data_IF_610762409843
#
_entry.id   IF_610762409843
#
_cell.length_a   1.000
_cell.length_b   1.000
_cell.length_c   1.000
_cell.angle_alpha   90.00
_cell.angle_beta   90.00
_cell.angle_gamma   90.00
#
_symmetry.space_group_name_H-M   'P 1'
#
loop_
_entity.id
_entity.type
_entity.pdbx_description
1 polymer ?
#
# COMPACT_ATOMS: atom_id res chain seq x y z
N UNK A 1 7.28 -6.86 20.21
CA UNK A 1 7.78 -5.77 19.15
C UNK A 1 7.97 -4.69 19.63
N UNK A 2 9.18 -3.93 19.52
CA UNK A 2 9.22 -2.57 19.76
C UNK A 2 7.98 -2.17 19.30
N UNK A 3 7.42 -0.51 18.91
CA UNK A 3 6.59 -0.22 18.17
C UNK A 3 7.55 0.23 16.95
N UNK A 4 6.71 0.04 15.42
CA UNK A 4 7.01 0.62 14.54
C UNK A 4 7.21 1.94 14.54
N UNK A 5 8.50 2.84 13.98
CA UNK A 5 9.03 4.22 14.32
C UNK A 5 8.44 4.59 12.18
N UNK A 6 7.75 4.92 12.22
CA UNK A 6 8.08 5.84 10.40
C UNK A 6 9.15 6.41 10.58
N UNK A 7 10.27 5.91 9.12
CA UNK A 7 11.38 6.98 9.37
C UNK A 7 11.60 6.68 7.63
N UNK A 8 12.60 7.67 7.19
CA UNK A 8 12.76 8.56 5.77
C UNK A 8 11.84 9.41 5.95
N UNK A 9 12.02 10.20 4.58
CA UNK A 9 11.47 11.32 3.91
C UNK A 9 9.89 11.41 4.07
N UNK A 10 9.18 10.57 3.25
CA UNK A 10 7.69 10.55 2.82
C UNK A 10 6.97 10.24 4.57
N UNK A 11 8.23 9.48 5.46
CA UNK A 11 6.75 8.68 6.54
C UNK A 11 7.53 9.43 8.02
N UNK A 12 8.55 10.39 7.57
CA UNK A 12 8.94 11.13 9.03
C UNK A 12 7.46 11.90 9.30
N UNK A 13 7.48 11.86 11.01
CA UNK A 13 6.54 13.04 11.67
C UNK A 13 7.50 14.41 11.47
N UNK A 14 8.40 14.59 11.34
CA UNK A 14 9.05 16.05 11.13
C UNK A 14 8.77 16.73 9.79
N UNK A 15 8.55 17.97 10.48
CA UNK A 15 7.51 18.52 9.08
C UNK A 15 9.15 19.31 8.33
N UNK A 16 9.78 19.08 9.06
CA UNK A 16 11.88 20.08 7.90
C UNK A 16 11.87 18.71 7.25
N UNK A 17 11.87 17.29 7.44
CA UNK A 17 12.34 16.25 6.88
C UNK A 17 10.67 16.15 5.95
N UNK A 18 9.96 16.10 6.49
CA UNK A 18 8.61 15.99 5.74
C UNK A 18 7.34 16.86 5.54
N UNK A 19 7.75 18.09 4.97
CA UNK A 19 7.22 19.08 4.35
C UNK A 19 5.44 18.87 4.44
N UNK A 20 5.58 18.15 3.37
CA UNK A 20 4.18 17.54 2.92
C UNK A 20 3.16 16.74 3.61
N UNK A 21 3.67 16.15 4.10
CA UNK A 21 3.09 14.41 4.71
C UNK A 21 3.47 14.52 6.17
N UNK A 22 4.07 15.57 6.80
CA UNK A 22 4.26 14.98 8.19
C UNK A 22 3.10 14.48 9.41
N UNK A 23 2.04 15.25 8.85
CA UNK A 23 0.63 14.95 9.73
C UNK A 23 -0.25 14.33 9.33
N UNK A 24 -0.33 13.12 7.88
CA UNK A 24 -1.08 12.72 7.66
C UNK A 24 -1.01 11.17 8.86
N UNK A 25 -2.24 10.81 8.68
CA UNK A 25 -2.37 9.57 8.42
C UNK A 25 -1.38 8.45 8.01
N UNK A 26 -0.50 7.84 8.78
CA UNK A 26 0.30 7.30 8.01
C UNK A 26 -0.08 4.90 8.13
N UNK A 27 0.35 4.62 7.11
CA UNK A 27 0.09 3.06 7.36
C UNK A 27 1.01 2.28 6.13
N UNK A 28 2.10 1.44 7.16
CA UNK A 28 2.94 0.68 6.49
C UNK A 28 2.06 -0.60 6.42
N UNK A 29 2.41 -1.73 5.05
CA UNK A 29 1.65 -2.91 4.89
C UNK A 29 3.36 -3.79 4.66
N UNK A 30 3.42 -4.53 5.18
CA UNK A 30 4.93 -4.95 5.34
C UNK A 30 5.03 -5.79 4.21
N UNK A 31 5.50 -6.52 3.10
CA UNK A 31 5.14 -7.04 1.99
C UNK A 31 6.06 -8.27 2.59
N UNK A 32 4.73 -9.37 2.61
CA UNK A 32 4.77 -10.91 3.21
C UNK A 32 4.62 -11.53 2.18
N UNK A 33 4.29 -11.66 0.97
CA UNK A 33 3.45 -12.24 -0.01
C UNK A 33 4.26 -12.92 -0.92
N UNK A 34 5.38 -12.11 -1.19
CA UNK A 34 6.22 -12.50 -2.43
C UNK A 34 6.05 -12.56 -3.76
N UNK A 35 4.90 -12.32 -3.76
CA UNK A 35 4.52 -11.64 -5.89
C UNK A 35 3.83 -10.90 -5.73
N UNK A 36 4.60 -9.48 -4.79
CA UNK A 36 4.34 -7.62 -5.30
C UNK A 36 2.83 -7.16 -5.16
N UNK A 37 2.35 -8.01 -4.27
CA UNK A 37 0.82 -7.92 -3.86
C UNK A 37 -0.53 -8.55 -5.27
N UNK A 38 0.34 -9.20 -6.18
CA UNK A 38 -0.57 -9.60 -7.13
C UNK A 38 -1.04 -10.95 -7.18
N UNK A 39 -0.76 -11.97 -6.89
CA UNK A 39 -0.88 -12.79 -6.75
C UNK A 39 -2.70 -13.65 -6.06
N UNK A 40 -3.30 -14.31 -6.63
CA UNK A 40 -4.57 -14.58 -6.00
C UNK A 40 -4.14 -16.39 -6.73
N UNK A 41 -3.60 -17.23 -5.62
CA UNK A 41 -3.86 -18.74 -5.83
C UNK A 41 -4.41 -19.30 -4.74
N UNK A 42 -4.78 -20.29 -4.76
CA UNK A 42 -5.43 -21.24 -3.56
C UNK A 42 -4.58 -22.09 -3.61
N UNK A 43 -4.03 -23.10 -4.70
CA UNK A 43 -2.66 -23.79 -3.82
C UNK A 43 -1.88 -22.79 -3.05
N UNK A 44 -1.54 -23.88 -2.58
CA UNK A 44 0.14 -23.55 -1.33
C UNK A 44 0.80 -24.27 -2.15
N UNK A 45 2.32 -23.75 -2.23
CA UNK A 45 3.40 -24.42 -2.88
C UNK A 45 3.74 -25.69 -1.73
N UNK A 46 3.57 -26.75 -2.57
CA UNK A 46 3.44 -27.78 -1.75
C UNK A 46 5.21 -28.52 -1.02
N UNK A 47 6.01 -27.66 -1.96
CA UNK A 47 7.11 -28.06 -1.32
C UNK A 47 8.33 -26.61 -0.56
N UNK A 48 7.59 -25.55 -0.37
CA UNK A 48 7.84 -24.30 0.28
C UNK A 48 7.07 -23.99 1.32
N UNK A 49 5.76 -24.38 1.35
CA UNK A 49 4.41 -24.11 2.06
C UNK A 49 4.10 -22.97 2.30
N UNK A 50 4.39 -21.76 1.25
CA UNK A 50 4.09 -20.23 0.59
C UNK A 50 3.04 -20.79 -0.14
N UNK A 51 2.45 -19.35 0.30
CA UNK A 51 1.31 -18.62 0.15
C UNK A 51 1.03 -17.41 -0.62
N UNK A 52 0.89 -17.32 -1.92
CA UNK A 52 0.91 -16.16 -2.96
C UNK A 52 -0.34 -15.24 -3.31
N UNK A 53 -0.73 -15.34 -2.06
CA UNK A 53 -1.78 -14.42 -2.07
C UNK A 53 -2.25 -12.70 -1.63
N UNK A 54 -0.95 -12.19 -2.38
CA UNK A 54 -0.90 -10.65 -2.77
C UNK A 54 -2.25 -9.99 -2.97
N UNK A 55 -2.97 -10.20 -3.39
CA UNK A 55 -4.01 -9.56 -4.03
C UNK A 55 -5.56 -9.58 -2.86
N UNK A 56 -5.19 -10.97 -2.27
CA UNK A 56 -6.18 -11.25 -0.64
C UNK A 56 -5.70 -9.69 0.28
N UNK A 57 -4.34 -9.75 0.68
CA UNK A 57 -3.96 -8.99 1.47
C UNK A 57 -4.44 -7.40 1.38
N UNK A 58 -3.77 -7.25 -0.03
CA UNK A 58 -4.60 -5.63 -0.16
C UNK A 58 -5.95 -5.62 0.01
N UNK A 59 -6.70 -6.50 -0.25
CA UNK A 59 -8.46 -6.82 -0.19
C UNK A 59 -8.11 -6.19 1.37
N UNK A 60 -8.02 -7.38 2.10
CA UNK A 60 -8.35 -7.45 3.83
C UNK A 60 -7.85 -6.19 4.35
N UNK A 61 -6.22 -5.50 3.84
CA UNK A 61 -6.06 -4.00 4.36
C UNK A 61 -6.93 -3.16 3.94
N UNK A 62 -7.46 -3.09 2.86
CA UNK A 62 -7.90 -2.27 2.42
C UNK A 62 -9.64 -2.13 3.33
N UNK A 63 -10.40 -2.95 3.14
CA UNK A 63 -11.39 -3.45 4.81
C UNK A 63 -11.20 -2.42 6.06
N UNK A 64 -10.43 -3.51 6.09
CA UNK A 64 -9.69 -2.73 7.73
C UNK A 64 -9.49 -1.46 7.65
N UNK A 65 -8.77 -0.62 6.92
CA UNK A 65 -8.80 1.10 6.95
C UNK A 65 -9.41 1.61 6.65
N UNK A 66 -10.70 1.06 5.43
CA UNK A 66 -12.04 1.82 5.43
C UNK A 66 -12.72 1.70 6.76
N UNK A 67 -12.67 0.39 7.39
CA UNK A 67 -13.18 0.30 9.27
C UNK A 67 -12.91 1.57 10.00
N UNK A 68 -11.37 1.49 9.93
CA UNK A 68 -10.78 2.59 10.29
C UNK A 68 -10.92 4.41 10.06
N UNK A 69 -11.79 4.26 9.42
CA UNK A 69 -12.00 6.04 9.05
C UNK A 69 -11.38 6.26 7.56
N UNK A 70 -10.45 5.53 6.71
CA UNK A 70 -9.80 5.88 5.66
C UNK A 70 -11.12 6.62 4.92
N UNK A 71 -12.28 5.59 4.92
CA UNK A 71 -13.32 5.88 4.11
C UNK A 71 -14.14 7.61 4.15
N UNK A 72 -13.88 8.29 5.34
CA UNK A 72 -13.91 9.18 5.81
C UNK A 72 -12.94 10.79 5.48
N UNK A 73 -11.79 10.43 4.64
CA UNK A 73 -10.93 11.20 4.44
C UNK A 73 -10.86 11.98 3.25
N UNK A 74 -10.14 13.16 3.15
CA UNK A 74 -10.41 14.32 2.28
C UNK A 74 -9.68 13.94 1.02
N UNK A 75 -8.04 13.13 1.91
CA UNK A 75 -7.41 12.71 0.91
C UNK A 75 -6.86 11.78 1.00
N UNK A 76 -6.51 10.79 0.09
CA UNK A 76 -5.84 9.54 0.19
C UNK A 76 -4.67 9.31 -1.09
N UNK A 77 -3.58 8.81 -0.38
CA UNK A 77 -2.48 8.65 -1.05
C UNK A 77 -2.12 7.19 -1.31
N UNK A 78 -2.12 6.27 -2.00
CA UNK A 78 -1.43 4.94 -2.06
C UNK A 78 -0.01 4.56 -2.35
N UNK A 79 1.17 4.48 -1.58
CA UNK A 79 2.15 4.55 -2.28
C UNK A 79 2.90 3.53 -2.20
N UNK A 80 4.16 2.87 -3.06
CA UNK A 80 5.26 1.77 -3.51
C UNK A 80 6.08 1.81 -4.04
N UNK A 81 6.60 1.51 -3.43
CA UNK A 81 8.00 1.34 -3.97
C UNK A 81 8.67 0.14 -4.26
N UNK A 82 9.51 0.38 -5.00
CA UNK A 82 10.19 -1.30 -5.80
C UNK A 82 9.05 -2.51 -6.22
N UNK A 83 8.78 -3.58 -5.63
CA UNK A 83 8.24 -4.60 -5.71
C UNK A 83 6.50 -4.44 -5.01
N UNK A 84 6.65 -2.92 -4.64
CA UNK A 84 5.54 -2.41 -3.38
C UNK A 84 5.15 -1.33 -4.18
N UNK A 85 5.20 -1.01 -4.95
CA UNK A 85 4.94 -0.07 -6.63
C UNK A 85 3.85 -0.69 -7.04
N UNK A 86 4.00 -1.84 -7.30
CA UNK A 86 2.79 -2.78 -8.23
C UNK A 86 1.61 -2.55 -7.83
N UNK A 87 1.04 -2.44 -6.47
CA UNK A 87 -0.32 -2.40 -5.93
C UNK A 87 -0.40 -0.87 -6.29
N UNK A 88 0.58 0.38 -6.08
CA UNK A 88 0.25 1.60 -6.02
C UNK A 88 -0.42 1.78 -8.06
N UNK A 89 0.97 1.10 -8.27
CA UNK A 89 0.05 0.78 -9.99
C UNK A 89 -0.73 0.09 -10.40
N UNK A 90 -0.98 -0.81 -10.15
CA UNK A 90 -2.01 -1.64 -10.85
C UNK A 90 -3.73 -1.84 -9.90
N UNK A 91 -3.66 -1.54 -8.99
CA UNK A 91 -4.65 -0.91 -8.06
C UNK A 91 -4.98 0.14 -8.03
N UNK A 92 -4.64 1.34 -8.45
CA UNK A 92 -4.54 2.65 -8.07
C UNK A 92 -6.21 2.93 -8.34
N UNK A 93 -6.72 2.69 -9.50
CA UNK A 93 -8.58 2.25 -10.06
C UNK A 93 -9.16 2.19 -9.15
N UNK A 94 -8.78 0.45 -8.07
CA UNK A 94 -9.79 0.15 -7.48
C UNK A 94 -9.34 0.83 -6.44
N UNK A 95 -8.52 1.30 -5.87
CA UNK A 95 -8.46 1.96 -4.22
C UNK A 95 -9.17 3.03 -4.82
N UNK A 96 -9.36 3.86 -5.43
CA UNK A 96 -10.03 4.88 -6.48
C UNK A 96 -11.89 4.76 -5.97
N UNK A 97 -11.95 3.30 -6.26
CA UNK A 97 -13.42 3.14 -6.33
C UNK A 97 -13.77 2.26 -4.69
N UNK A 98 -12.93 2.15 -3.86
CA UNK A 98 -13.40 1.95 -2.65
C UNK A 98 -13.52 3.32 -1.90
N UNK A 99 -12.65 4.68 -2.32
CA UNK A 99 -13.29 5.78 -2.01
C UNK A 99 -14.09 6.50 -2.37
N UNK A 100 -15.41 6.35 -2.76
CA UNK A 100 -16.55 7.35 -3.37
C UNK A 100 -16.47 8.65 -3.11
N UNK A 101 -16.11 8.90 -1.66
CA UNK A 101 -16.87 9.94 -0.97
C UNK A 101 -15.62 10.96 -1.39
N UNK A 102 -14.26 10.09 -1.37
CA UNK A 102 -13.13 11.00 -1.23
C UNK A 102 -12.27 11.97 -2.28
N UNK A 103 -13.01 13.20 -2.09
CA UNK A 103 -12.13 14.19 -3.02
C UNK A 103 -11.28 14.01 -4.02
N UNK A 104 -9.83 13.34 -3.38
CA UNK A 104 -8.79 13.60 -4.02
C UNK A 104 -8.08 12.57 -3.32
N UNK A 105 -7.84 11.43 -4.56
CA UNK A 105 -6.77 9.99 -4.82
C UNK A 105 -6.14 10.22 -5.21
N UNK A 106 -4.94 9.89 -5.21
CA UNK A 106 -3.60 10.06 -6.04
C UNK A 106 -3.17 8.13 -5.47
N UNK A 107 -2.13 7.96 -6.46
CA UNK A 107 -1.06 6.99 -6.36
C UNK A 107 0.34 7.17 -6.93
N UNK A 108 1.71 6.70 -6.19
CA UNK A 108 2.50 7.32 -6.08
C UNK A 108 3.64 6.24 -6.26
N UNK A 109 3.92 5.89 -7.75
CA UNK A 109 4.90 4.47 -7.82
C UNK A 109 6.24 4.67 -7.91
N UNK A 110 7.10 4.44 -6.59
CA UNK A 110 8.62 5.19 -6.65
C UNK A 110 9.34 3.55 -6.99
N UNK A 111 10.27 3.67 -8.03
CA UNK A 111 10.90 2.72 -8.66
C UNK A 111 10.16 1.66 -9.01
N UNK A 112 9.08 1.62 -9.50
CA UNK A 112 8.27 0.68 -9.65
C UNK A 112 8.05 0.19 -11.27
N UNK A 113 8.61 0.94 -12.20
CA UNK A 113 8.23 0.74 -13.53
C UNK A 113 10.01 0.34 -14.05
N UNK A 114 9.73 -0.83 -15.17
CA UNK A 114 10.93 -1.82 -15.07
C UNK A 114 10.32 -1.62 -17.43
N UNK A 115 11.61 -1.67 -17.58
CA UNK A 115 11.85 -1.84 -19.14
C UNK A 115 11.99 -3.36 -19.18
N UNK A 116 11.13 -4.29 -20.49
CA UNK A 116 11.87 -5.11 -20.81
C UNK A 116 12.22 -4.94 -21.84
N UNK A 117 13.92 -5.51 -21.94
CA UNK A 117 14.68 -5.13 -22.43
C UNK A 117 15.29 -6.88 -23.46
#
# INVERSE_FOLDING_TARGET
>A
MPPFKFRGHDFSNNKNANPDLFNWNKVMVAYCDGVAFTGDVETVDPATNLYFRGARIFSAVMEDLLAKGLKDDKNALLIGSSAGAYPAMLYCDRFSKLLPNTPRIKCLTDSGYFIDV
#
